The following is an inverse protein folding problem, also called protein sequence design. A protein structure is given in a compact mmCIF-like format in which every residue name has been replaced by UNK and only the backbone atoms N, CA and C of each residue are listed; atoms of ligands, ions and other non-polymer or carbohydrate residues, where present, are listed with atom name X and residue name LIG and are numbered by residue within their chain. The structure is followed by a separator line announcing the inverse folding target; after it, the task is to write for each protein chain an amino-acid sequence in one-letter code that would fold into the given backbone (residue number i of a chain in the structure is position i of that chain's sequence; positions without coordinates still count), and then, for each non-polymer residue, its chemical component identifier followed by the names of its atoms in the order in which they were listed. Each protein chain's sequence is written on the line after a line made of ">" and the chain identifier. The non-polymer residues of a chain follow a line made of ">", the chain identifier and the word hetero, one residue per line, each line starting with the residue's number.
data_IF_951316261045
#
_entry.id   IF_951316261045
#
_cell.length_a   1.000
_cell.length_b   1.000
_cell.length_c   1.000
_cell.angle_alpha   90.00
_cell.angle_beta   90.00
_cell.angle_gamma   90.00
#
_symmetry.space_group_name_H-M   'P 1'
#
loop_
_entity.id
_entity.type
_entity.pdbx_description
1 polymer ?
#
# COMPACT_ATOMS: atom_id res chain seq x y z
N UNK A 1 -5.57 26.99 -13.88
CA UNK A 1 -5.00 26.18 -14.03
C UNK A 1 -4.40 25.63 -12.38
N UNK A 2 -5.17 24.89 -12.19
CA UNK A 2 -4.68 24.33 -10.57
C UNK A 2 -3.27 23.50 -10.34
N UNK A 3 -2.53 24.32 -10.37
CA UNK A 3 -1.11 24.49 -9.32
C UNK A 3 -1.04 24.08 -8.09
N UNK A 4 0.03 22.69 -7.74
CA UNK A 4 0.73 23.08 -6.25
C UNK A 4 -0.48 22.36 -5.28
N UNK A 5 -1.06 21.02 -5.82
CA UNK A 5 -1.06 20.06 -4.50
C UNK A 5 0.59 19.72 -4.37
N UNK A 6 0.79 20.00 -3.20
CA UNK A 6 2.37 19.84 -2.31
C UNK A 6 2.39 18.40 -2.69
N UNK A 7 3.47 17.84 -2.26
CA UNK A 7 4.21 16.52 -2.14
C UNK A 7 3.43 16.01 -1.15
N UNK A 8 3.02 16.31 0.01
CA UNK A 8 1.93 16.27 1.20
C UNK A 8 0.63 15.77 1.31
N UNK A 9 -0.11 16.53 0.09
CA UNK A 9 -1.37 16.47 -0.60
C UNK A 9 -1.44 15.77 -1.18
N UNK A 10 -0.40 15.16 -2.40
CA UNK A 10 -0.30 14.22 -2.96
C UNK A 10 -0.42 12.84 -2.18
N UNK A 11 0.54 12.86 -0.82
CA UNK A 11 0.55 11.76 0.18
C UNK A 11 -0.48 11.41 0.75
N UNK A 12 -0.99 12.83 1.51
CA UNK A 12 -2.18 12.67 1.88
C UNK A 12 -3.96 11.94 1.50
N UNK A 13 -3.83 12.56 -0.17
CA UNK A 13 -5.08 11.88 -1.30
C UNK A 13 -4.76 9.94 -1.49
N UNK A 14 -3.40 10.16 -1.23
CA UNK A 14 -2.82 8.80 -1.63
C UNK A 14 -3.47 7.38 -0.33
N UNK A 15 -2.85 8.11 0.89
CA UNK A 15 -3.10 7.31 2.00
C UNK A 15 -4.37 7.17 2.33
N UNK A 16 -5.16 8.38 1.88
CA UNK A 16 -6.90 8.44 2.49
C UNK A 16 -6.97 7.28 1.45
N UNK A 17 -7.06 7.22 -0.05
CA UNK A 17 -7.06 6.38 -0.73
C UNK A 17 -7.14 4.95 -0.68
N UNK A 18 -6.16 4.64 -0.02
CA UNK A 18 -5.56 3.12 0.28
C UNK A 18 -6.64 3.23 1.68
N UNK A 19 -6.55 3.82 2.58
CA UNK A 19 -7.33 3.46 3.91
C UNK A 19 -9.14 2.99 3.24
N UNK A 20 -9.73 3.45 2.21
CA UNK A 20 -10.81 3.53 1.67
C UNK A 20 -10.81 2.02 1.07
N UNK A 21 -9.96 2.35 0.58
CA UNK A 21 -9.97 0.74 -0.24
C UNK A 21 -9.82 -0.49 0.17
N UNK A 22 -9.06 -0.39 1.68
CA UNK A 22 -9.09 -1.55 2.90
C UNK A 22 -10.36 -1.38 3.45
N UNK A 23 -10.77 -0.82 3.46
CA UNK A 23 -12.09 -0.10 4.08
C UNK A 23 -13.43 -1.07 3.21
N UNK A 24 -13.13 -0.74 2.07
CA UNK A 24 -14.30 -1.32 0.60
C UNK A 24 -13.96 -2.66 1.11
N UNK A 25 -12.73 -3.42 0.72
CA UNK A 25 -12.61 -4.35 0.06
C UNK A 25 -12.53 -5.53 1.51
N UNK A 26 -12.02 -5.02 2.42
CA UNK A 26 -11.71 -5.85 3.81
C UNK A 26 -12.09 -5.59 4.74
N UNK A 27 -13.12 -4.53 5.18
CA UNK A 27 -14.00 -3.70 6.27
C UNK A 27 -12.56 -3.71 7.25
N UNK A 28 -11.49 -2.97 6.63
CA UNK A 28 -10.61 -2.50 7.80
C UNK A 28 -10.42 -1.49 7.64
N UNK A 29 -10.49 -1.10 9.06
CA UNK A 29 -10.45 0.41 9.53
C UNK A 29 -8.97 0.87 9.11
N UNK A 30 -8.72 2.58 9.18
CA UNK A 30 -7.52 3.30 9.07
C UNK A 30 -6.38 2.64 9.38
N UNK A 31 -6.78 1.87 10.78
CA UNK A 31 -5.87 1.35 11.67
C UNK A 31 -4.86 0.77 11.45
N UNK A 32 -5.42 0.01 10.65
CA UNK A 32 -5.09 -1.68 10.01
C UNK A 32 -4.20 -1.40 8.56
N UNK A 33 -4.21 0.15 8.20
CA UNK A 33 -3.29 0.81 6.95
C UNK A 33 -2.14 0.82 7.64
N UNK A 34 -2.07 1.15 8.79
CA UNK A 34 -0.62 1.52 9.50
C UNK A 34 0.26 0.46 10.25
N UNK A 35 -0.90 -0.59 10.53
CA UNK A 35 -0.27 -1.77 11.02
C UNK A 35 0.15 -2.69 9.51
N UNK A 36 -0.50 -2.74 8.86
CA UNK A 36 0.10 -3.53 7.48
C UNK A 36 1.74 -2.74 7.30
N UNK A 37 1.69 -1.62 6.97
CA UNK A 37 2.81 -1.11 6.90
C UNK A 37 3.58 -1.33 7.64
N UNK A 38 3.66 -0.93 8.92
CA UNK A 38 5.02 -1.33 9.88
C UNK A 38 4.81 -2.54 10.16
N UNK A 39 4.21 -3.76 9.79
CA UNK A 39 4.87 -4.79 9.52
C UNK A 39 5.06 -5.62 8.17
N UNK A 40 5.21 -4.68 7.26
CA UNK A 40 6.06 -4.96 6.12
C UNK A 40 7.40 -4.33 6.23
N UNK A 41 7.14 -2.94 6.70
CA UNK A 41 8.61 -2.40 6.96
C UNK A 41 9.38 -3.02 8.23
N UNK A 42 8.77 -4.25 9.09
CA UNK A 42 9.47 -4.77 10.24
C UNK A 42 9.63 -6.69 8.87
N UNK A 43 9.48 -6.42 7.72
CA UNK A 43 9.86 -7.49 7.15
C UNK A 43 8.79 -8.47 7.46
N UNK A 44 7.44 -8.29 7.73
CA UNK A 44 6.61 -8.93 7.66
C UNK A 44 5.38 -9.19 6.59
N UNK A 45 5.83 -10.16 5.77
CA UNK A 45 5.52 -10.51 4.59
C UNK A 45 6.23 -11.08 3.45
N UNK A 46 6.32 -11.80 2.70
CA UNK A 46 6.80 -12.12 1.42
C UNK A 46 7.21 -10.91 0.49
N UNK A 47 8.19 -10.49 0.27
CA UNK A 47 8.99 -9.49 -0.77
C UNK A 47 9.06 -10.55 -2.18
N UNK A 48 7.98 -9.88 -3.02
CA UNK A 48 8.25 -10.67 -4.21
C UNK A 48 8.48 -9.79 -5.16
N UNK A 49 9.81 -9.81 -5.65
CA UNK A 49 10.63 -9.24 -6.79
C UNK A 49 9.44 -8.86 -8.07
N UNK A 50 9.03 -7.72 -8.54
CA UNK A 50 7.76 -8.11 -9.86
C UNK A 50 8.81 -8.48 -11.16
N UNK A 51 8.39 -8.82 -11.88
CA UNK A 51 8.99 -9.32 -12.95
C UNK A 51 8.97 -8.24 -13.77
N UNK A 52 10.14 -8.14 -14.17
CA UNK A 52 10.43 -7.30 -15.42
C UNK A 52 9.36 -5.77 -16.17
N UNK A 53 8.67 -6.06 -15.16
CA UNK A 53 7.45 -5.02 -16.33
C UNK A 53 8.22 -3.42 -15.49
N UNK A 54 8.32 -3.24 -14.05
CA UNK A 54 8.40 -1.59 -13.92
C UNK A 54 9.41 -2.04 -12.57
N UNK A 55 10.93 -1.27 -13.47
CA UNK A 55 12.03 -0.92 -12.30
C UNK A 55 11.36 -0.17 -11.37
N UNK A 56 11.45 -0.49 -10.28
CA UNK A 56 11.18 0.16 -8.75
C UNK A 56 10.04 0.24 -8.33
N UNK A 57 9.49 -1.07 -8.53
CA UNK A 57 8.45 -1.85 -7.34
C UNK A 57 8.35 -2.85 -6.87
N UNK A 58 7.90 -3.45 -6.02
CA UNK A 58 7.73 -4.45 -4.95
C UNK A 58 6.23 -4.75 -4.33
N UNK A 59 5.68 -6.41 -4.70
CA UNK A 59 4.90 -6.69 -4.18
C UNK A 59 4.85 -7.34 -2.94
N UNK A 60 4.47 -7.21 -1.79
CA UNK A 60 4.59 -7.90 -0.70
C UNK A 60 3.42 -8.57 -0.20
N UNK A 61 3.46 -9.86 -0.38
CA UNK A 61 2.37 -10.92 0.41
C UNK A 61 2.90 -11.06 1.35
N UNK A 62 1.64 -10.82 2.16
CA UNK A 62 0.84 -11.26 3.94
C UNK A 62 -0.05 -11.47 3.87
N UNK A 63 0.08 -12.48 5.26
CA UNK A 63 -1.38 -13.04 5.78
C UNK A 63 -1.14 -11.58 7.05
N UNK A 64 -3.09 -11.16 7.27
CA UNK A 64 -3.60 -9.77 7.90
C UNK A 64 -4.83 -10.43 8.14
N UNK A 65 -5.09 -10.83 9.58
CA UNK A 65 -6.46 -11.52 9.86
C UNK A 65 -7.14 -12.22 8.87
N UNK A 66 -6.36 -13.19 8.62
CA UNK A 66 -6.96 -14.26 8.16
C UNK A 66 -6.70 -14.01 6.51
N UNK A 67 -6.64 -12.81 6.28
CA UNK A 67 -6.92 -12.08 4.54
C UNK A 67 -5.20 -12.20 4.02
N UNK A 68 -5.32 -12.61 3.05
CA UNK A 68 -4.38 -12.98 1.96
C UNK A 68 -4.41 -11.18 1.38
N UNK A 69 -3.18 -10.52 2.19
CA UNK A 69 -2.85 -8.94 1.46
C UNK A 69 -1.89 -8.97 0.34
N UNK A 70 -2.03 -8.40 -0.88
CA UNK A 70 -0.79 -8.51 -1.81
C UNK A 70 -1.17 -7.31 -2.01
N UNK A 71 0.00 -6.27 -1.50
CA UNK A 71 0.67 -4.96 -1.26
C UNK A 71 1.50 -4.67 -2.38
N UNK A 72 1.19 -3.86 -3.02
CA UNK A 72 1.83 -3.15 -4.08
C UNK A 72 2.49 -1.97 -3.09
N UNK A 73 4.00 -2.06 -3.82
CA UNK A 73 4.87 -0.65 -3.11
C UNK A 73 5.83 -0.28 -4.16
N UNK A 74 5.74 1.01 -4.31
CA UNK A 74 6.61 1.76 -5.78
C UNK A 74 7.71 2.32 -4.43
N UNK A 75 8.50 2.42 -5.30
CA UNK A 75 10.25 2.75 -4.48
C UNK A 75 10.31 4.19 -4.91
N UNK A 76 10.03 4.48 -6.30
CA UNK A 76 10.02 6.19 -6.00
C UNK A 76 9.10 6.86 -5.90
N UNK A 77 7.85 6.86 -5.90
CA UNK A 77 6.86 7.31 -5.17
C UNK A 77 6.08 6.45 -4.17
N UNK A 78 6.22 7.16 -2.79
CA UNK A 78 4.90 6.92 -2.02
C UNK A 78 3.88 5.19 -1.99
N UNK A 79 4.17 4.72 -1.07
CA UNK A 79 3.67 3.43 -0.93
C UNK A 79 2.40 3.19 -1.78
N UNK A 80 2.48 2.71 -3.17
CA UNK A 80 0.76 2.69 -3.30
C UNK A 80 0.07 1.45 -3.22
N UNK A 81 -0.43 0.57 -2.32
CA UNK A 81 -0.86 0.28 -1.47
C UNK A 81 -2.02 -0.96 -2.32
N UNK A 82 -2.19 -1.14 -3.27
CA UNK A 82 -2.84 -1.87 -4.11
C UNK A 82 -3.33 -3.63 -3.66
N UNK A 83 -4.13 -3.95 -2.91
CA UNK A 83 -4.89 -4.98 -2.32
C UNK A 83 -5.63 -5.85 -3.13
N UNK A 84 -5.21 -6.84 -3.36
CA UNK A 84 -6.01 -8.07 -3.62
C UNK A 84 -6.13 -9.16 -3.26
N UNK A 85 -7.36 -9.76 -3.03
CA UNK A 85 -7.98 -11.53 -2.82
C UNK A 85 -7.14 -12.25 -3.09
#
# INVERSE_FOLDING_TARGET
>A
MIEGLTAQEKQAFQIKHCMNRLKERFDLGPEHYYQILNRIANGGGTMVKPSKTVKDTYVVRLNYLGNRLKVVVDSKHSHMLTVYK
#
